data_IF_770919211678
#
_entry.id   IF_770919211678
#
_cell.length_a   1.000
_cell.length_b   1.000
_cell.length_c   1.000
_cell.angle_alpha   90.00
_cell.angle_beta   90.00
_cell.angle_gamma   90.00
#
_symmetry.space_group_name_H-M   'P 1'
#
loop_
_entity.id
_entity.type
_entity.pdbx_description
1 polymer ?
#
# COMPACT_ATOMS: atom_id res chain seq x y z
N UNK A 1 2.49 -9.82 1.83
CA UNK A 1 1.36 -10.03 1.14
C UNK A 1 1.41 -8.87 0.38
N UNK A 2 0.88 -8.53 -1.44
CA UNK A 2 0.62 -7.44 -1.76
C UNK A 2 -0.60 -7.46 -2.22
N UNK A 3 -1.51 -7.04 -1.58
CA UNK A 3 -3.34 -7.59 -1.53
C UNK A 3 -3.87 -6.16 -2.59
N UNK A 4 -3.45 -5.75 -3.60
CA UNK A 4 -3.36 -4.57 -4.38
C UNK A 4 -2.71 -4.90 -5.74
N UNK A 5 -3.68 -4.46 -7.15
CA UNK A 5 -3.29 -4.55 -8.37
C UNK A 5 -3.93 -3.15 -9.04
N UNK A 6 -2.79 -2.67 -10.38
CA UNK A 6 -3.33 -1.31 -10.97
C UNK A 6 -3.74 -2.62 -12.77
N UNK A 7 -4.60 -2.52 -12.87
CA UNK A 7 -4.16 -2.98 -14.74
C UNK A 7 -4.59 -1.58 -15.45
N UNK A 8 -3.45 -1.83 -16.17
CA UNK A 8 -3.18 -1.01 -17.28
C UNK A 8 -4.62 -0.65 -18.39
N UNK A 9 -5.01 0.35 -18.59
CA UNK A 9 -5.79 0.72 -19.26
C UNK A 9 -7.35 0.35 -19.43
N UNK A 10 -7.39 -0.21 -17.67
CA UNK A 10 -8.78 -0.18 -16.81
C UNK A 10 -8.88 0.45 -15.08
N UNK A 11 -8.19 -0.34 -14.64
CA UNK A 11 -8.58 0.54 -12.66
C UNK A 11 -8.21 -0.29 -12.11
N UNK A 12 -8.20 -0.14 -10.41
CA UNK A 12 -7.42 -0.70 -9.58
C UNK A 12 -8.26 -2.23 -9.39
N UNK A 13 -7.88 -3.21 -8.58
CA UNK A 13 -8.40 -4.78 -8.15
C UNK A 13 -7.62 -4.38 -6.57
N UNK A 14 -8.57 -4.60 -5.92
CA UNK A 14 -7.80 -5.00 -4.32
C UNK A 14 -8.85 -6.51 -3.75
N UNK A 15 -8.35 -6.99 -2.69
CA UNK A 15 -8.39 -8.02 -2.20
C UNK A 15 -8.54 -8.11 -0.75
N UNK A 16 -8.35 -9.18 0.46
CA UNK A 16 -8.92 -8.97 1.71
C UNK A 16 -9.13 -10.61 2.25
N UNK A 17 -8.86 -10.53 3.40
CA UNK A 17 -9.79 -11.64 4.15
C UNK A 17 -10.79 -11.80 3.90
N UNK A 18 -11.99 -10.79 3.74
CA UNK A 18 -13.01 -10.51 3.93
C UNK A 18 -13.65 -9.22 3.11
N UNK A 19 -14.80 -9.00 3.13
CA UNK A 19 -15.46 -8.04 2.42
C UNK A 19 -14.87 -6.89 2.84
N UNK A 20 -14.92 -6.55 4.18
CA UNK A 20 -14.37 -5.52 4.77
C UNK A 20 -13.09 -4.91 4.88
N UNK A 21 -11.91 -6.03 5.11
CA UNK A 21 -10.73 -6.19 4.29
C UNK A 21 -10.25 -5.60 3.14
N UNK A 22 -11.45 -6.33 2.12
CA UNK A 22 -10.83 -5.98 0.60
C UNK A 22 -11.28 -4.40 0.68
N UNK A 23 -12.18 -3.99 1.19
CA UNK A 23 -12.45 -2.56 0.77
C UNK A 23 -11.65 -1.47 1.27
N UNK A 24 -11.08 -2.01 2.68
CA UNK A 24 -9.93 -1.42 3.66
C UNK A 24 -8.99 -1.05 2.78
N UNK A 25 -8.21 -2.64 1.57
CA UNK A 25 -7.51 -2.19 1.05
C UNK A 25 -7.47 -1.10 -0.19
N UNK A 26 -8.60 -1.30 -1.11
CA UNK A 26 -9.41 -0.19 -1.89
C UNK A 26 -8.86 0.60 -1.78
N UNK A 27 -9.78 1.28 -0.11
CA UNK A 27 -9.08 2.79 -0.09
C UNK A 27 -7.75 2.76 0.01
N UNK A 28 -6.88 2.35 0.45
CA UNK A 28 -6.02 2.41 0.75
C UNK A 28 -5.01 2.36 -0.49
N UNK A 29 -5.43 1.72 -1.61
CA UNK A 29 -5.04 1.74 -3.02
C UNK A 29 -5.19 3.23 -3.61
N UNK A 30 -6.28 4.27 -3.05
CA UNK A 30 -6.66 5.09 -3.62
C UNK A 30 -6.24 6.48 -3.12
N UNK A 31 -5.84 6.06 -1.41
CA UNK A 31 -4.99 7.13 -1.02
C UNK A 31 -3.43 6.95 -1.17
N UNK A 32 -3.07 6.09 -1.81
CA UNK A 32 -1.38 5.99 -1.97
C UNK A 32 -1.09 6.29 -3.43
N UNK A 33 -2.13 6.07 -4.40
CA UNK A 33 -2.07 6.36 -5.47
C UNK A 33 -2.24 7.77 -5.59
N UNK A 34 -2.99 8.60 -5.11
CA UNK A 34 -3.20 9.86 -4.76
C UNK A 34 -2.11 10.73 -4.23
N UNK A 35 -1.46 9.96 -3.30
CA UNK A 35 0.02 10.76 -2.37
C UNK A 35 1.04 10.21 -3.85
N UNK A 36 1.42 9.25 -3.91
CA UNK A 36 1.79 9.31 -5.16
C UNK A 36 1.57 10.10 -6.12
N UNK A 37 0.89 10.01 -7.28
CA UNK A 37 0.59 11.26 -8.01
C UNK A 37 1.13 13.05 -7.42
N UNK A 38 1.05 13.13 -6.50
CA UNK A 38 1.16 14.42 -5.79
C UNK A 38 2.60 14.69 -5.75
N UNK A 39 3.11 13.24 -5.28
CA UNK A 39 4.87 12.86 -4.71
C UNK A 39 5.27 13.09 -6.24
N UNK A 40 5.23 12.59 -7.59
CA UNK A 40 5.63 13.16 -8.91
C UNK A 40 5.45 14.30 -9.47
N UNK A 41 4.48 15.27 -9.31
CA UNK A 41 3.82 16.04 -9.25
C UNK A 41 5.02 17.33 -8.75
N UNK A 42 5.17 17.07 -7.34
CA UNK A 42 6.72 17.83 -6.39
C UNK A 42 8.17 17.55 -6.98
N UNK A 43 8.12 16.34 -6.70
CA UNK A 43 9.63 16.24 -6.98
C UNK A 43 10.40 15.45 -8.66
N UNK A 44 9.47 15.67 -9.37
CA UNK A 44 9.73 14.89 -10.89
C UNK A 44 9.47 13.34 -11.19
N UNK A 45 9.76 12.84 -12.44
CA UNK A 45 8.97 11.61 -12.75
C UNK A 45 9.63 10.54 -11.68
N UNK A 46 10.93 10.80 -10.87
CA UNK A 46 11.77 9.58 -10.35
C UNK A 46 12.20 10.22 -9.29
N UNK A 47 11.09 10.04 -8.02
CA UNK A 47 11.21 10.37 -6.57
C UNK A 47 12.07 9.40 -6.48
N UNK A 48 13.04 9.77 -5.14
CA UNK A 48 13.64 8.96 -4.31
C UNK A 48 12.48 7.94 -3.55
N UNK A 49 12.77 6.71 -3.44
CA UNK A 49 12.21 5.40 -2.74
C UNK A 49 12.57 5.81 -1.19
N UNK A 50 11.27 5.45 -0.43
CA UNK A 50 11.57 5.37 0.99
C UNK A 50 12.96 3.84 1.42
N UNK A 51 13.55 3.96 2.30
CA UNK A 51 14.60 2.88 2.42
C UNK A 51 14.30 1.50 2.46
N UNK A 52 14.59 0.69 2.29
CA UNK A 52 13.93 -0.61 2.48
C UNK A 52 13.73 -1.44 3.43
N UNK A 53 14.64 -1.10 4.61
CA UNK A 53 14.23 -1.26 5.43
C UNK A 53 13.13 -0.86 6.69
N UNK A 54 12.95 0.75 6.29
CA UNK A 54 11.49 1.18 6.68
C UNK A 54 10.20 0.75 6.40
N UNK A 55 10.39 0.02 5.12
CA UNK A 55 9.40 -0.29 3.98
C UNK A 55 9.06 -1.95 5.17
N UNK A 56 10.45 -2.45 5.36
CA UNK A 56 10.10 -4.05 5.55
C UNK A 56 9.83 -3.81 7.25
N UNK A 57 10.55 -2.46 7.86
CA UNK A 57 9.96 -2.61 9.68
C UNK A 57 8.51 -2.65 9.60
N UNK A 58 7.86 -1.34 9.02
CA UNK A 58 6.19 -1.31 8.80
C UNK A 58 5.57 -1.92 8.25
N UNK A 59 6.03 -3.28 7.41
CA UNK A 59 4.76 -4.41 7.28
C UNK A 59 5.02 -5.64 7.97
N UNK A 60 6.82 -5.11 8.76
CA UNK A 60 6.45 -6.62 9.46
C UNK A 60 5.76 -6.72 11.18
N UNK A 61 5.80 -5.27 11.25
CA UNK A 61 4.91 -4.79 12.31
C UNK A 61 3.95 -5.21 12.46
N UNK A 62 2.77 -5.39 11.73
CA UNK A 62 1.34 -5.52 11.43
C UNK A 62 1.50 -6.96 10.80
N UNK A 63 2.02 -7.43 9.43
CA UNK A 63 1.93 -8.70 9.14
C UNK A 63 2.90 -9.92 9.18
N UNK A 64 4.11 -9.50 10.45
CA UNK A 64 5.55 -10.60 9.90
C UNK A 64 5.21 -11.26 11.09
N UNK A 65 5.54 -12.74 10.73
CA UNK A 65 5.87 -13.46 11.70
C UNK A 65 5.53 -13.25 13.10
N UNK A 66 5.85 -12.31 13.82
CA UNK A 66 5.96 -11.54 15.08
C UNK A 66 5.28 -10.64 15.31
N UNK A 67 4.45 -10.18 14.40
CA UNK A 67 3.83 -8.85 14.59
C UNK A 67 3.58 -8.69 15.62
N UNK A 68 3.49 -7.51 16.26
CA UNK A 68 2.73 -6.75 17.75
C UNK A 68 2.31 -5.24 17.76
N UNK A 69 2.13 -4.92 16.20
CA UNK A 69 1.04 -3.71 16.03
C UNK A 69 -0.26 -4.23 15.52
N UNK A 70 -1.42 -3.50 16.17
CA UNK A 70 -2.19 -3.49 15.30
C UNK A 70 -3.17 -5.09 15.54
N UNK A 71 -2.87 -5.50 16.73
CA UNK A 71 -3.29 -6.77 17.05
C UNK A 71 -4.17 -6.21 17.82
N UNK A 72 -5.85 -6.37 17.72
CA UNK A 72 -6.54 -6.99 19.25
C UNK A 72 -7.28 -8.32 18.90
#
# INVERSE_FOLDING_TARGET
AVPMVLVAGHGPFAWGKDAEDAVHNAVVLEETARMATLTVQIAGPNPEPLEDYVLDYHYQRKHGKNAWYGQK
#
